data_IF_323527802936
#
_entry.id   IF_323527802936
#
_cell.length_a   1.000
_cell.length_b   1.000
_cell.length_c   1.000
_cell.angle_alpha   90.00
_cell.angle_beta   90.00
_cell.angle_gamma   90.00
#
_symmetry.space_group_name_H-M   'P 1'
#
loop_
_entity.id
_entity.type
_entity.pdbx_description
1 polymer ?
#
# COMPACT_ATOMS: atom_id res chain seq x y z
N UNK A 1 0.38 12.44 23.25
CA UNK A 1 -0.48 11.88 22.11
C UNK A 1 0.34 10.67 21.77
N UNK A 2 -0.35 9.52 22.07
CA UNK A 2 -0.24 8.34 20.77
C UNK A 2 -0.67 8.92 19.44
N UNK A 3 0.24 8.86 18.64
CA UNK A 3 -0.54 8.50 17.26
C UNK A 3 -0.74 7.66 16.88
N UNK A 4 -2.20 7.34 17.09
CA UNK A 4 -2.47 5.69 16.09
C UNK A 4 -2.80 5.80 14.87
N UNK A 5 -1.88 4.40 14.80
CA UNK A 5 -1.89 4.04 13.10
C UNK A 5 -2.84 3.64 12.26
N UNK A 6 -2.68 4.79 10.96
CA UNK A 6 -3.60 4.29 10.33
C UNK A 6 -3.56 3.81 8.95
N UNK A 7 -4.57 2.81 8.38
CA UNK A 7 -4.85 2.11 7.30
C UNK A 7 -5.19 2.44 5.95
N UNK A 8 -4.09 2.24 5.50
CA UNK A 8 -4.89 1.94 3.48
C UNK A 8 -4.98 1.04 2.74
N UNK A 9 -6.11 0.32 2.25
CA UNK A 9 -6.17 -0.68 2.01
C UNK A 9 -6.36 -0.48 0.35
N UNK A 10 -5.30 -1.03 -0.38
CA UNK A 10 -5.82 -1.17 -2.11
C UNK A 10 -6.21 -2.56 -2.57
N UNK A 11 -7.08 -2.01 -3.11
CA UNK A 11 -8.13 -3.59 -3.67
C UNK A 11 -7.78 -2.90 -5.21
N UNK A 12 -8.24 -4.27 -6.08
CA UNK A 12 -8.47 -3.90 -7.43
C UNK A 12 -9.64 -4.73 -8.00
N UNK A 13 -10.33 -4.10 -8.89
CA UNK A 13 -11.35 -4.92 -10.13
C UNK A 13 -11.15 -4.68 -11.01
N UNK A 14 -11.74 -5.94 -11.97
CA UNK A 14 -12.73 -5.90 -13.42
C UNK A 14 -10.91 -6.80 -13.59
N UNK A 15 -9.70 -6.18 -13.99
CA UNK A 15 -8.63 -7.34 -14.07
C UNK A 15 -7.55 -7.32 -13.38
N UNK A 16 -6.59 -7.98 -13.50
CA UNK A 16 -5.29 -8.04 -12.98
C UNK A 16 -3.79 -7.35 -13.73
N UNK A 17 -3.15 -6.68 -13.41
CA UNK A 17 -1.88 -6.08 -14.05
C UNK A 17 -2.40 -4.66 -14.25
N UNK A 18 -3.08 -4.16 -13.80
CA UNK A 18 -3.83 -2.84 -14.24
C UNK A 18 -2.42 -1.58 -13.30
N UNK A 19 -1.23 -2.40 -13.01
CA UNK A 19 -0.61 -1.68 -12.04
C UNK A 19 -0.83 -1.18 -11.01
N UNK A 20 -1.66 -1.67 -9.82
CA UNK A 20 -2.20 -1.43 -8.37
C UNK A 20 -0.55 -1.31 -7.81
N UNK A 21 0.43 -2.53 -7.49
CA UNK A 21 1.61 -2.00 -6.59
C UNK A 21 2.42 -0.57 -7.37
N UNK A 22 2.50 -0.14 -8.54
CA UNK A 22 2.90 0.75 -9.05
C UNK A 22 2.24 2.08 -8.29
N UNK A 23 0.83 1.94 -8.18
CA UNK A 23 0.09 2.79 -7.62
C UNK A 23 0.31 2.87 -6.46
N UNK A 24 -0.21 2.25 -5.93
CA UNK A 24 0.99 2.24 -4.15
C UNK A 24 1.96 2.56 -3.97
N UNK A 25 2.62 2.37 -4.42
CA UNK A 25 4.12 2.57 -4.20
C UNK A 25 4.43 4.39 -4.24
N UNK A 26 3.76 4.71 -5.49
CA UNK A 26 3.77 6.28 -5.86
C UNK A 26 2.55 6.60 -4.49
N UNK A 27 1.85 6.21 -3.73
CA UNK A 27 0.92 6.97 -2.86
C UNK A 27 1.60 7.08 -1.74
N UNK A 28 2.62 5.66 -1.47
CA UNK A 28 3.48 5.57 -0.36
C UNK A 28 4.75 6.36 -0.33
N UNK A 29 5.48 7.02 -1.90
CA UNK A 29 6.19 7.94 -2.02
C UNK A 29 5.45 9.10 -1.32
N UNK A 30 4.59 9.86 -1.64
CA UNK A 30 4.06 11.03 -1.77
C UNK A 30 3.86 11.52 -0.09
N UNK A 31 3.26 9.99 0.74
CA UNK A 31 3.40 10.24 2.17
C UNK A 31 4.53 10.52 2.83
N UNK A 32 5.72 9.68 2.30
CA UNK A 32 6.78 9.77 2.70
C UNK A 32 7.72 11.18 2.64
N UNK A 33 7.50 11.80 1.43
CA UNK A 33 7.59 13.01 1.20
C UNK A 33 7.13 14.35 1.71
N UNK A 34 6.21 13.90 2.51
CA UNK A 34 5.30 14.61 3.68
C UNK A 34 5.87 14.47 5.04
N UNK A 35 6.97 13.87 5.42
CA UNK A 35 7.59 13.52 6.43
C UNK A 35 6.63 12.31 7.07
N UNK A 36 5.87 11.57 6.64
CA UNK A 36 5.07 10.59 7.09
C UNK A 36 5.59 9.16 7.09
N UNK A 37 5.97 8.52 8.51
CA UNK A 37 6.50 7.20 8.66
C UNK A 37 5.28 6.10 7.93
N UNK A 38 5.77 5.56 6.89
CA UNK A 38 4.78 4.73 6.18
C UNK A 38 5.66 3.23 5.93
N UNK A 39 4.79 2.08 6.44
CA UNK A 39 5.23 0.94 5.80
C UNK A 39 4.53 0.39 5.57
N UNK A 40 4.56 -0.85 4.39
CA UNK A 40 3.43 -0.94 2.92
C UNK A 40 3.50 -3.06 2.90
N UNK A 41 2.58 -3.41 2.96
CA UNK A 41 2.32 -5.13 3.51
C UNK A 41 1.86 -5.35 1.73
N UNK A 42 2.53 -6.30 1.39
CA UNK A 42 1.64 -7.01 0.02
C UNK A 42 0.86 -8.51 0.80
N UNK A 43 -0.39 -8.53 0.22
CA UNK A 43 -0.82 -9.67 0.53
C UNK A 43 -1.00 -9.98 -0.98
N UNK A 44 -0.57 -11.92 -1.32
CA UNK A 44 -0.47 -12.00 -2.14
C UNK A 44 -0.74 -13.46 -1.91
N UNK A 45 -2.51 -13.56 -3.11
CA UNK A 45 -3.59 -15.04 -2.43
C UNK A 45 -2.49 -16.49 -3.17
N UNK A 46 -1.23 -16.20 -3.17
CA UNK A 46 -0.62 -17.90 -3.53
C UNK A 46 -0.76 -18.87 -2.26
N UNK A 47 -0.53 -19.47 -2.26
CA UNK A 47 -0.23 -20.47 -0.88
C UNK A 47 1.25 -20.98 -0.92
N UNK A 48 2.09 -20.30 -1.50
CA UNK A 48 3.45 -20.71 -1.78
C UNK A 48 4.11 -20.08 -0.30
N UNK A 49 4.67 -20.58 0.25
CA UNK A 49 5.67 -20.75 1.22
C UNK A 49 6.83 -20.52 1.25
#
# INVERSE_FOLDING_TARGET
MSQEIKYIFITGGVVSSLGKGLTAASIGYLLESRGIQIAMLKFDPYLNV
#
